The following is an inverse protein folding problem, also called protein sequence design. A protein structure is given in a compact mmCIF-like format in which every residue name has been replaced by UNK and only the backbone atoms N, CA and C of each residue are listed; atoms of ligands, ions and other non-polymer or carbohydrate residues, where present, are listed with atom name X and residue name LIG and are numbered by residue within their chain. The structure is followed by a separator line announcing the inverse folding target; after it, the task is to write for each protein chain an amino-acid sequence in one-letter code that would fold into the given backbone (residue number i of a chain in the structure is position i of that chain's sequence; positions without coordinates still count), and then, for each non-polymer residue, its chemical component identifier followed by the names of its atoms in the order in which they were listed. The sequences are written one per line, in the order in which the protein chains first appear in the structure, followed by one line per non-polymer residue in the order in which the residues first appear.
data_IF_482483597716
#
_entry.id   IF_482483597716
#
_cell.length_a   1.000
_cell.length_b   1.000
_cell.length_c   1.000
_cell.angle_alpha   90.00
_cell.angle_beta   90.00
_cell.angle_gamma   90.00
#
_symmetry.space_group_name_H-M   'P 1'
#
loop_
_entity.id
_entity.type
_entity.pdbx_description
1 polymer ?
#
# COMPACT_ATOMS: atom_id res chain seq x y z
N UNK A 1 -9.66 3.89 22.00
CA UNK A 1 -10.20 5.25 22.74
C UNK A 1 -10.49 4.48 24.08
N UNK A 2 -9.75 4.38 24.88
CA UNK A 2 -10.60 4.18 26.52
C UNK A 2 -11.97 5.30 26.90
N UNK A 3 -12.39 4.81 27.54
CA UNK A 3 -13.71 5.77 27.09
C UNK A 3 -13.71 6.08 29.17
N UNK A 4 -12.89 7.38 29.39
CA UNK A 4 -12.73 7.95 30.64
C UNK A 4 -13.64 9.31 30.47
N UNK A 5 -14.64 9.06 31.53
CA UNK A 5 -15.48 9.93 31.79
C UNK A 5 -14.74 10.58 32.94
N UNK A 6 -14.51 11.75 32.94
CA UNK A 6 -14.13 12.98 33.35
C UNK A 6 -14.66 13.04 34.96
N UNK A 7 -13.98 12.82 35.46
CA UNK A 7 -14.25 12.87 37.22
C UNK A 7 -15.34 13.90 37.57
N UNK A 8 -16.09 14.17 38.13
CA UNK A 8 -16.95 15.31 38.19
C UNK A 8 -16.39 16.81 38.69
N UNK A 9 -15.83 16.68 40.18
CA UNK A 9 -14.37 17.72 40.43
C UNK A 9 -13.77 18.20 39.38
N UNK A 10 -13.17 17.56 38.07
CA UNK A 10 -12.69 17.79 37.47
C UNK A 10 -13.21 19.01 36.35
N UNK A 11 -14.43 18.27 36.06
CA UNK A 11 -15.31 18.87 34.72
C UNK A 11 -15.59 19.96 35.52
N UNK A 12 -16.06 20.15 36.69
CA UNK A 12 -16.03 21.98 37.27
C UNK A 12 -15.57 22.42 37.31
N UNK A 13 -13.95 22.20 37.85
CA UNK A 13 -12.61 22.83 37.65
C UNK A 13 -12.61 23.44 36.06
N UNK A 14 -12.47 22.69 34.84
CA UNK A 14 -12.40 22.86 33.64
C UNK A 14 -13.56 23.85 33.02
N UNK A 15 -15.09 23.65 33.50
CA UNK A 15 -15.77 24.39 33.21
C UNK A 15 -15.93 25.88 33.92
N UNK A 16 -15.74 26.05 35.56
CA UNK A 16 -14.95 27.21 36.09
C UNK A 16 -14.26 28.13 35.16
N UNK A 17 -13.13 27.15 34.48
CA UNK A 17 -12.36 28.35 33.47
C UNK A 17 -12.65 28.47 32.49
N UNK A 18 -13.82 27.95 31.92
CA UNK A 18 -14.50 28.50 30.75
C UNK A 18 -15.54 29.63 30.93
N UNK A 19 -15.68 29.73 31.84
CA UNK A 19 -17.28 31.00 32.26
C UNK A 19 -16.75 31.96 32.26
N UNK A 20 -15.60 32.50 31.65
CA UNK A 20 -15.17 33.88 31.33
C UNK A 20 -14.38 34.14 30.42
N UNK A 21 -14.89 33.59 29.05
CA UNK A 21 -14.44 33.01 27.72
C UNK A 21 -15.63 33.75 26.99
N UNK A 22 -15.38 35.09 25.93
CA UNK A 22 -15.91 35.74 25.47
C UNK A 22 -16.79 34.72 24.14
N UNK A 23 -17.68 35.36 23.45
CA UNK A 23 -18.44 34.57 22.64
C UNK A 23 -17.60 34.21 21.42
N UNK A 24 -16.47 35.53 20.61
CA UNK A 24 -15.83 35.08 20.24
C UNK A 24 -14.70 34.12 20.14
N UNK A 25 -14.22 34.31 21.48
CA UNK A 25 -13.19 33.17 22.61
C UNK A 25 -13.65 31.57 21.84
N UNK A 26 -15.04 31.03 22.70
CA UNK A 26 -15.73 30.25 22.59
C UNK A 26 -16.13 29.34 21.01
N UNK A 27 -16.03 30.23 20.48
CA UNK A 27 -16.05 30.23 19.08
C UNK A 27 -15.06 30.11 18.40
N UNK A 28 -14.03 30.23 18.48
CA UNK A 28 -12.39 29.88 18.16
C UNK A 28 -12.11 28.46 19.23
N UNK A 29 -12.42 28.48 20.61
CA UNK A 29 -12.74 27.11 21.20
C UNK A 29 -12.95 25.82 20.31
N UNK A 30 -14.74 26.09 19.92
CA UNK A 30 -15.36 25.12 19.73
C UNK A 30 -14.43 25.03 17.86
N UNK A 31 -13.93 25.68 17.38
CA UNK A 31 -13.96 25.30 16.29
C UNK A 31 -11.95 24.50 16.41
N UNK A 32 -11.00 25.40 17.29
CA UNK A 32 -10.03 24.74 17.45
C UNK A 32 -10.24 22.95 18.22
N UNK A 33 -10.87 22.65 18.67
CA UNK A 33 -11.53 21.44 19.24
C UNK A 33 -11.86 20.32 18.51
N UNK A 34 -12.23 21.17 17.40
CA UNK A 34 -12.69 20.16 16.19
C UNK A 34 -11.21 19.72 15.36
N UNK A 35 -10.60 20.94 15.31
CA UNK A 35 -9.01 20.76 14.28
C UNK A 35 -8.30 19.69 14.82
N UNK A 36 -7.98 19.72 16.25
CA UNK A 36 -7.22 19.04 17.15
C UNK A 36 -6.51 19.86 18.53
N UNK A 37 -5.32 19.20 18.82
CA UNK A 37 -5.12 19.07 20.26
C UNK A 37 -4.04 20.50 20.01
N UNK A 38 -3.46 20.64 18.59
CA UNK A 38 -2.41 21.23 18.33
C UNK A 38 -3.05 22.15 16.37
N UNK A 39 -3.21 23.35 16.59
CA UNK A 39 -3.51 24.15 15.09
C UNK A 39 -3.13 25.16 14.69
N UNK A 40 -2.72 26.01 13.55
CA UNK A 40 -2.47 26.83 13.11
C UNK A 40 -3.54 27.62 12.95
N UNK A 41 -3.17 29.22 12.45
CA UNK A 41 -4.02 30.53 12.63
C UNK A 41 -4.45 30.27 11.78
N UNK A 42 -4.52 30.05 10.54
CA UNK A 42 -4.93 30.54 8.99
C UNK A 42 -6.20 29.20 9.49
N UNK A 43 -5.80 27.97 9.43
CA UNK A 43 -7.20 26.94 9.34
C UNK A 43 -8.18 27.30 10.70
N UNK A 44 -7.69 27.86 11.94
CA UNK A 44 -8.84 27.80 12.81
C UNK A 44 -9.51 29.44 12.50
N UNK A 45 -8.73 30.65 11.60
CA UNK A 45 -9.67 31.66 10.92
C UNK A 45 -10.27 31.45 10.51
N UNK A 46 -9.93 30.67 9.56
CA UNK A 46 -11.13 30.49 7.97
C UNK A 46 -11.85 29.52 8.68
N UNK A 47 -11.77 28.45 9.66
CA UNK A 47 -12.72 27.33 9.72
C UNK A 47 -13.77 28.61 10.79
N UNK A 48 -13.32 29.02 11.33
CA UNK A 48 -14.28 29.99 12.70
C UNK A 48 -15.27 30.85 11.78
N UNK A 49 -14.59 31.57 10.28
CA UNK A 49 -15.36 32.66 9.89
C UNK A 49 -15.33 33.56 10.52
N UNK A 50 -14.67 33.91 11.59
CA UNK A 50 -13.52 35.06 11.77
C UNK A 50 -12.76 35.78 11.19
N UNK A 51 -13.07 37.16 11.37
CA UNK A 51 -11.60 38.65 11.16
C UNK A 51 -10.10 38.32 11.48
N UNK A 52 -9.24 38.73 10.74
CA UNK A 52 -7.78 38.54 11.31
C UNK A 52 -8.16 38.92 12.94
N UNK A 53 -8.39 40.40 12.88
CA UNK A 53 -8.53 41.19 14.14
C UNK A 53 -9.48 40.45 15.37
N UNK A 54 -10.83 40.14 14.70
CA UNK A 54 -11.46 39.37 15.85
C UNK A 54 -10.78 38.14 16.10
N UNK A 55 -9.67 37.41 15.34
CA UNK A 55 -9.41 35.91 15.99
C UNK A 55 -7.91 36.31 16.43
N UNK A 56 -6.72 37.55 16.22
CA UNK A 56 -5.93 37.78 17.12
C UNK A 56 -6.65 37.81 18.58
N UNK A 57 -7.34 38.71 18.32
CA UNK A 57 -8.11 39.48 20.29
C UNK A 57 -8.65 38.54 20.61
N UNK A 58 -9.03 37.31 20.60
CA UNK A 58 -9.49 36.66 21.13
C UNK A 58 -8.52 35.37 21.32
N UNK A 59 -7.61 34.90 20.50
CA UNK A 59 -6.91 33.78 21.05
C UNK A 59 -5.49 34.82 22.15
N UNK A 60 -5.50 36.12 21.81
CA UNK A 60 -4.27 36.67 22.75
C UNK A 60 -5.20 36.52 24.31
N UNK A 61 -6.85 36.81 24.46
CA UNK A 61 -7.22 36.25 25.66
C UNK A 61 -7.27 34.89 26.44
N UNK A 62 -7.56 33.95 25.11
CA UNK A 62 -7.31 32.40 25.49
C UNK A 62 -6.28 32.49 25.95
N UNK A 63 -5.13 33.22 25.91
CA UNK A 63 -3.86 33.16 26.18
C UNK A 63 -3.57 33.46 27.88
N UNK A 64 -4.30 34.96 27.47
CA UNK A 64 -4.22 35.36 29.37
C UNK A 64 -4.94 34.57 30.07
N UNK A 65 -6.48 33.72 29.73
CA UNK A 65 -6.52 33.10 30.41
C UNK A 65 -6.03 31.24 31.23
N UNK A 66 -4.45 31.00 29.78
CA UNK A 66 -4.15 29.62 30.31
C UNK A 66 -4.97 28.82 29.58
N UNK A 67 -6.00 29.18 28.79
CA UNK A 67 -6.93 27.81 27.83
C UNK A 67 -6.03 27.49 26.93
N UNK A 68 -5.31 28.22 25.72
CA UNK A 68 -4.62 27.72 24.48
C UNK A 68 -3.04 28.43 25.25
N UNK A 69 -2.13 27.55 24.68
CA UNK A 69 -0.86 28.53 24.58
C UNK A 69 -0.34 28.44 23.19
N UNK A 70 1.04 29.31 23.11
CA UNK A 70 1.62 29.61 21.71
C UNK A 70 2.60 28.75 21.28
N UNK A 71 3.03 27.74 20.52
CA UNK A 71 3.80 27.12 20.40
C UNK A 71 4.78 27.95 19.40
N UNK A 72 6.00 28.52 19.76
CA UNK A 72 7.41 28.69 18.87
C UNK A 72 8.01 27.73 18.38
N UNK A 73 7.31 27.62 17.19
CA UNK A 73 8.41 26.33 16.31
C UNK A 73 9.75 26.93 15.60
N UNK A 74 10.77 26.18 15.51
CA UNK A 74 12.10 26.54 14.87
C UNK A 74 12.00 28.34 13.78
N UNK A 75 12.88 29.12 13.73
CA UNK A 75 13.14 30.31 12.77
C UNK A 75 12.56 30.30 11.65
N UNK A 76 12.39 28.97 10.91
CA UNK A 76 12.34 28.56 8.98
C UNK A 76 10.92 28.27 8.91
N UNK A 77 10.29 28.17 9.60
CA UNK A 77 8.37 28.18 9.08
C UNK A 77 7.74 29.70 9.86
N UNK A 78 7.18 30.70 9.44
CA UNK A 78 6.47 31.80 9.86
C UNK A 78 5.19 31.03 10.10
N UNK A 79 5.03 29.61 10.41
CA UNK A 79 3.45 29.21 10.72
C UNK A 79 3.18 29.15 12.46
N UNK A 80 1.97 29.94 12.52
CA UNK A 80 1.48 30.22 13.45
C UNK A 80 1.14 29.43 13.99
N UNK A 81 1.05 28.47 15.33
CA UNK A 81 1.07 27.21 15.88
C UNK A 81 0.64 27.60 17.44
N UNK A 82 -0.48 26.75 17.67
CA UNK A 82 -1.47 26.88 19.04
C UNK A 82 -1.37 25.76 19.31
N UNK A 83 -1.34 25.64 20.73
CA UNK A 83 -2.00 24.08 21.76
C UNK A 83 -3.09 24.45 22.66
N UNK A 84 -3.69 23.35 22.95
CA UNK A 84 -4.70 23.58 23.83
C UNK A 84 -3.90 23.22 25.09
N UNK A 85 -3.74 23.91 26.24
CA UNK A 85 -2.71 23.80 27.20
C UNK A 85 -3.26 22.51 28.29
N UNK A 86 -4.21 21.89 27.78
CA UNK A 86 -4.51 20.57 28.49
C UNK A 86 -5.66 19.73 27.49
N UNK A 87 -5.12 18.40 26.90
CA UNK A 87 -6.32 17.73 26.66
C UNK A 87 -7.58 17.87 26.69
N UNK A 88 -7.52 16.95 28.19
CA UNK A 88 -8.97 17.12 29.03
C UNK A 88 -9.58 18.43 28.64
N UNK A 89 -9.27 19.35 28.29
CA UNK A 89 -9.66 20.79 28.27
C UNK A 89 -10.45 20.91 26.91
N UNK A 90 -9.86 20.41 25.93
CA UNK A 90 -10.00 20.45 24.13
C UNK A 90 -11.49 19.28 24.40
N UNK A 91 -11.38 18.56 24.98
CA UNK A 91 -12.20 16.95 25.21
C UNK A 91 -13.88 17.60 25.96
N UNK A 92 -13.36 18.00 26.61
CA UNK A 92 -14.90 18.98 27.36
C UNK A 92 -15.36 19.72 26.19
N UNK A 93 -14.66 20.82 25.45
CA UNK A 93 -15.07 22.04 24.58
C UNK A 93 -15.92 21.04 23.50
N UNK A 94 -15.07 19.99 23.13
CA UNK A 94 -15.76 19.25 21.82
C UNK A 94 -16.81 18.75 22.34
N UNK A 95 -16.90 17.97 23.78
CA UNK A 95 -17.84 17.51 24.17
C UNK A 95 -19.34 18.44 24.59
N UNK A 96 -19.27 19.66 24.63
CA UNK A 96 -20.29 20.61 24.83
C UNK A 96 -20.70 21.41 23.62
N UNK A 97 -19.60 21.57 22.84
CA UNK A 97 -20.13 21.75 20.87
C UNK A 97 -21.41 20.90 20.74
N UNK A 98 -22.56 20.87 20.18
CA UNK A 98 -23.32 20.42 19.32
C UNK A 98 -22.98 19.91 18.39
N UNK A 99 -23.81 18.60 17.75
CA UNK A 99 -23.78 17.94 16.97
C UNK A 99 -23.48 18.38 15.43
N UNK A 100 -24.66 19.60 15.18
CA UNK A 100 -24.74 20.33 14.17
C UNK A 100 -23.50 21.64 14.06
N UNK A 101 -23.30 22.07 15.33
CA UNK A 101 -22.14 22.59 15.37
C UNK A 101 -20.51 21.65 14.72
N UNK A 102 -20.47 21.04 15.34
CA UNK A 102 -19.39 20.06 14.89
C UNK A 102 -19.47 19.52 13.47
N UNK A 103 -20.64 18.82 12.96
CA UNK A 103 -20.80 19.20 11.44
C UNK A 103 -20.09 20.41 10.52
N UNK A 104 -20.86 21.27 11.41
CA UNK A 104 -20.52 22.37 10.46
C UNK A 104 -18.78 22.13 10.35
N UNK A 105 -18.64 22.75 11.43
CA UNK A 105 -17.02 22.93 11.71
C UNK A 105 -16.24 21.63 11.15
N UNK A 106 -16.91 20.41 11.15
CA UNK A 106 -15.96 19.46 10.32
C UNK A 106 -15.77 19.48 8.82
N UNK A 107 -16.65 20.21 8.44
CA UNK A 107 -16.65 20.46 7.22
C UNK A 107 -16.29 21.75 6.89
N UNK A 108 -16.00 22.22 7.57
CA UNK A 108 -15.09 24.23 6.71
C UNK A 108 -13.85 23.38 7.36
N UNK A 109 -13.18 22.55 8.45
CA UNK A 109 -11.97 22.35 8.71
C UNK A 109 -11.61 21.77 6.98
N UNK A 110 -12.31 20.72 6.60
CA UNK A 110 -11.99 19.44 5.28
C UNK A 110 -11.68 20.45 4.36
N UNK A 111 -12.57 21.13 3.88
CA UNK A 111 -12.83 22.57 2.92
C UNK A 111 -11.78 23.70 2.77
N UNK A 112 -11.04 24.11 3.91
CA UNK A 112 -10.17 24.99 4.19
C UNK A 112 -8.60 24.39 3.90
N UNK A 113 -8.65 22.73 4.81
CA UNK A 113 -7.50 21.98 4.82
C UNK A 113 -7.12 21.39 3.52
N UNK A 114 -8.05 21.31 2.20
CA UNK A 114 -7.87 20.74 1.29
C UNK A 114 -8.06 22.12 0.10
N UNK A 115 -7.92 23.41 0.68
CA UNK A 115 -7.75 24.24 -0.08
C UNK A 115 -6.56 25.08 0.10
N UNK A 116 -5.47 24.88 1.34
CA UNK A 116 -4.31 25.26 1.65
C UNK A 116 -3.19 24.50 1.16
N UNK A 117 -3.78 23.20 0.92
CA UNK A 117 -3.13 21.86 0.38
C UNK A 117 -2.59 22.35 -1.17
N UNK A 118 -1.22 23.27 -1.35
CA UNK A 118 -0.66 23.84 -2.60
C UNK A 118 -0.30 22.85 -2.93
N UNK A 119 -0.43 21.82 -4.11
CA UNK A 119 0.21 20.81 -5.29
C UNK A 119 -0.10 19.39 -4.84
N UNK A 120 -0.58 19.01 -5.42
CA UNK A 120 -0.84 17.53 -5.63
C UNK A 120 -0.28 16.57 -4.45
N UNK A 121 1.13 16.69 -4.40
CA UNK A 121 1.47 16.15 -3.09
C UNK A 121 0.96 16.06 -2.05
N UNK A 122 1.22 17.46 -1.36
CA UNK A 122 0.25 18.28 -0.26
C UNK A 122 -1.23 17.62 -0.29
N UNK A 123 -1.83 17.31 -0.60
CA UNK A 123 -3.41 17.39 -0.65
C UNK A 123 -3.07 15.33 -0.47
N UNK A 124 -2.70 14.63 -1.27
CA UNK A 124 -2.57 13.45 -1.11
C UNK A 124 -1.98 13.20 0.39
N UNK A 125 -0.68 13.79 1.12
CA UNK A 125 -0.83 13.80 2.19
C UNK A 125 -1.70 14.05 3.55
N UNK A 126 -1.93 14.90 3.29
CA UNK A 126 -3.52 14.83 4.32
C UNK A 126 -4.70 14.63 3.61
N UNK A 127 -5.08 13.97 2.99
CA UNK A 127 -5.72 12.98 2.66
C UNK A 127 -6.60 12.42 3.37
N UNK A 128 -5.90 11.83 4.34
CA UNK A 128 -6.45 10.67 5.06
C UNK A 128 -7.39 11.83 6.34
N UNK A 129 -6.23 12.50 6.75
CA UNK A 129 -7.19 13.69 7.84
C UNK A 129 -8.36 14.59 7.26
N UNK A 130 -8.24 15.49 5.85
CA UNK A 130 -9.58 15.67 5.41
C UNK A 130 -10.35 14.74 4.77
N UNK A 131 -10.38 12.87 5.08
CA UNK A 131 -11.49 12.31 4.96
C UNK A 131 -11.86 12.20 5.66
N UNK A 132 -11.05 12.20 7.21
CA UNK A 132 -11.49 11.95 8.26
C UNK A 132 -12.82 13.60 8.88
N UNK A 133 -12.66 14.52 8.56
CA UNK A 133 -13.34 15.63 8.86
C UNK A 133 -14.41 15.63 8.14
N UNK A 134 -14.39 15.12 6.59
CA UNK A 134 -15.37 14.75 5.74
C UNK A 134 -16.61 13.61 6.31
N UNK A 135 -16.37 12.68 7.20
CA UNK A 135 -16.85 11.29 7.63
C UNK A 135 -17.65 12.16 8.66
N UNK A 136 -16.94 12.95 9.55
CA UNK A 136 -17.45 13.41 10.55
C UNK A 136 -18.48 14.57 10.66
N UNK A 137 -18.97 15.40 9.23
CA UNK A 137 -19.45 16.11 8.81
C UNK A 137 -20.51 15.27 8.59
N UNK A 138 -20.91 14.07 8.35
CA UNK A 138 -21.72 13.67 7.24
C UNK A 138 -21.40 13.68 6.17
N UNK A 139 -20.53 13.68 5.14
CA UNK A 139 -20.03 14.18 3.79
C UNK A 139 -19.69 13.47 2.91
N UNK A 140 -20.46 12.03 3.14
CA UNK A 140 -19.89 10.62 3.05
C UNK A 140 -19.12 10.57 1.09
N UNK A 141 -19.67 11.39 0.39
CA UNK A 141 -18.96 11.45 -1.16
C UNK A 141 -17.74 11.47 -0.97
N UNK A 142 -17.42 12.50 -0.40
CA UNK A 142 -16.40 13.54 -0.48
C UNK A 142 -15.44 13.02 0.89
N UNK A 143 -16.00 12.59 1.62
CA UNK A 143 -14.91 11.56 2.84
C UNK A 143 -14.40 10.37 1.78
N UNK A 144 -15.43 9.38 0.94
CA UNK A 144 -15.18 8.32 0.44
C UNK A 144 -13.92 8.83 -1.02
N UNK A 145 -13.98 9.96 -1.50
CA UNK A 145 -12.96 10.15 -2.68
C UNK A 145 -11.75 10.64 -1.65
N UNK A 146 -11.81 11.32 -0.50
CA UNK A 146 -10.41 11.56 0.59
C UNK A 146 -9.92 10.10 0.77
N UNK A 147 -10.81 9.53 1.22
CA UNK A 147 -10.13 8.17 1.43
C UNK A 147 -9.70 7.22 0.82
N UNK A 148 -10.28 7.20 -0.74
CA UNK A 148 -9.32 6.58 -1.90
C UNK A 148 -7.83 7.49 -2.07
N UNK A 149 -8.01 8.59 -1.98
CA UNK A 149 -6.86 9.23 -1.73
C UNK A 149 -5.43 8.99 -0.71
N UNK A 150 -6.26 8.76 0.17
CA UNK A 150 -5.14 8.70 1.16
C UNK A 150 -4.38 6.88 0.98
N UNK A 151 -5.44 6.45 0.40
CA UNK A 151 -5.19 4.92 0.01
C UNK A 151 -4.07 4.56 -0.92
N UNK A 152 -4.11 5.48 -1.59
CA UNK A 152 -3.28 5.54 -3.25
C UNK A 152 -2.09 6.11 -2.79
N UNK A 153 -2.05 7.52 -1.63
CA UNK A 153 -0.90 7.86 -1.12
C UNK A 153 -0.14 7.08 -0.20
N UNK A 154 -1.15 6.10 0.71
CA UNK A 154 -0.50 5.59 1.40
C UNK A 154 0.52 3.93 0.45
N UNK A 155 -0.11 3.58 0.12
CA UNK A 155 0.10 2.79 -1.55
C UNK A 155 2.08 3.13 -1.80
N UNK A 156 1.86 4.29 -2.31
CA UNK A 156 3.05 4.63 -2.76
C UNK A 156 3.96 5.00 -1.64
N UNK A 157 3.34 4.79 -0.43
CA UNK A 157 4.74 4.79 0.64
C UNK A 157 4.96 3.37 1.38
N UNK A 158 4.30 2.56 0.41
CA UNK A 158 4.84 1.20 1.27
C UNK A 158 3.58 0.74 1.96
N UNK A 159 2.89 1.80 2.57
CA UNK A 159 2.09 1.56 3.96
C UNK A 159 0.92 1.01 3.64
N UNK A 160 0.75 -0.34 3.35
CA UNK A 160 0.33 -1.81 2.85
C UNK A 160 -1.07 -1.28 3.37
N UNK A 161 -0.95 -1.65 5.05
CA UNK A 161 -2.42 -2.10 6.03
C UNK A 161 -3.02 -0.88 5.92
N UNK A 162 -2.63 0.46 5.99
CA UNK A 162 -3.01 1.96 6.06
C UNK A 162 -3.69 2.06 4.76
N UNK A 163 -2.63 1.78 3.38
CA UNK A 163 -4.00 1.72 2.32
C UNK A 163 -4.98 1.14 2.18
N UNK A 164 -4.88 0.11 3.04
CA UNK A 164 -6.22 -1.14 2.50
C UNK A 164 -7.01 -0.52 3.66
N UNK A 165 -7.08 -0.46 4.83
CA UNK A 165 -8.11 0.27 5.68
C UNK A 165 -8.65 1.66 4.72
N UNK A 166 -7.75 2.39 4.49
CA UNK A 166 -8.65 3.59 3.36
C UNK A 166 -9.34 3.30 2.64
N UNK A 167 -8.83 2.30 1.72
CA UNK A 167 -9.73 1.42 0.16
C UNK A 167 -10.70 1.38 0.85
N UNK A 168 -11.03 0.24 2.31
CA UNK A 168 -12.20 -0.46 2.61
C UNK A 168 -12.80 0.37 2.89
N UNK A 169 -12.14 1.90 4.01
CA UNK A 169 -13.74 2.73 4.05
C UNK A 169 -14.11 3.47 3.04
N UNK A 170 -13.63 4.03 2.23
CA UNK A 170 -13.83 4.56 0.77
C UNK A 170 -14.93 3.76 0.42
N UNK A 171 -14.58 2.54 0.23
CA UNK A 171 -16.08 1.23 0.17
C UNK A 171 -16.74 1.50 0.73
N UNK A 172 -16.72 1.24 2.30
CA UNK A 172 -17.70 1.35 2.95
C UNK A 172 -18.94 2.12 2.82
N UNK A 173 -18.31 3.59 2.02
CA UNK A 173 -18.82 5.19 2.26
C UNK A 173 -19.49 5.24 0.98
N UNK A 174 -19.13 4.15 0.25
CA UNK A 174 -20.30 4.04 -1.44
C UNK A 174 -19.31 5.14 -2.26
N UNK A 175 -17.98 5.08 -2.63
CA UNK A 175 -17.08 5.35 -3.35
C UNK A 175 -17.98 4.95 -4.78
N UNK A 176 -17.63 5.84 -5.91
CA UNK A 176 -18.56 5.26 -7.25
C UNK A 176 -17.50 4.30 -7.67
N UNK A 177 -16.24 4.35 -7.84
CA UNK A 177 -15.34 3.54 -8.73
C UNK A 177 -15.09 2.53 -7.47
N UNK A 178 -16.14 1.08 -7.29
CA UNK A 178 -16.32 0.31 -6.90
C UNK A 178 -15.13 -1.19 -7.40
N UNK A 179 -15.28 -1.22 -8.71
CA UNK A 179 -14.27 -1.92 -9.49
C UNK A 179 -12.88 -1.85 -9.06
N UNK A 180 -12.50 -0.49 -9.46
CA UNK A 180 -10.69 -0.39 -9.26
C UNK A 180 -10.21 -0.09 -7.81
N UNK A 181 -11.08 0.00 -6.46
CA UNK A 181 -10.97 -0.40 -5.48
C UNK A 181 -11.20 -1.82 -5.03
N UNK A 182 -12.02 -2.53 -5.28
CA UNK A 182 -11.56 -4.02 -5.11
C UNK A 182 -10.43 -4.61 -5.42
N UNK A 183 -10.02 -4.02 -6.52
CA UNK A 183 -8.83 -4.40 -7.71
C UNK A 183 -7.67 -3.74 -7.03
N UNK A 184 -7.42 -2.55 -6.08
CA UNK A 184 -6.52 -2.28 -5.62
C UNK A 184 -6.50 -2.89 -4.36
N UNK A 185 -7.29 -3.19 -3.92
CA UNK A 185 -7.92 -4.21 -2.35
C UNK A 185 -7.11 -5.64 -2.84
N UNK A 186 -7.57 -6.11 -4.21
CA UNK A 186 -6.71 -7.47 -4.39
C UNK A 186 -5.37 -7.64 -4.42
N UNK A 187 -4.92 -6.16 -5.01
CA UNK A 187 -2.87 -6.44 -4.97
C UNK A 187 -2.18 -5.85 -3.69
N UNK A 188 -2.88 -5.32 -2.78
CA UNK A 188 -3.03 -5.23 -1.60
C UNK A 188 -2.89 -6.74 -0.59
N UNK A 189 -3.54 -7.39 -0.76
CA UNK A 189 -3.49 -8.49 -0.24
C UNK A 189 -3.24 -10.07 -0.90
N UNK A 190 -2.96 -9.57 -2.22
CA UNK A 190 -1.93 -10.16 -2.92
C UNK A 190 -0.48 -10.34 -2.59
N UNK A 191 -0.02 -9.22 -2.05
CA UNK A 191 1.43 -8.47 -1.29
C UNK A 191 1.31 -8.93 0.00
N UNK A 192 0.75 -8.88 0.36
CA UNK A 192 0.73 -9.27 2.03
C UNK A 192 0.40 -10.57 2.37
N UNK A 193 0.06 -12.07 1.56
CA UNK A 193 -0.37 -13.18 1.32
C UNK A 193 -1.91 -13.28 1.47
N UNK A 194 -2.88 -12.29 1.71
CA UNK A 194 -4.05 -12.40 1.94
C UNK A 194 -4.75 -13.28 0.46
N UNK A 195 -4.36 -14.06 -0.06
CA UNK A 195 -5.02 -14.52 -0.58
C UNK A 195 -6.29 -14.75 -1.20
N UNK A 196 -6.93 -15.39 -0.01
CA UNK A 196 -8.68 -15.50 -0.27
C UNK A 196 -9.32 -14.36 0.07
N UNK A 197 -8.73 -13.70 0.62
CA UNK A 197 -8.96 -12.08 0.52
C UNK A 197 -9.31 -11.14 -0.89
N UNK A 198 -8.39 -11.35 -1.54
CA UNK A 198 -6.94 -11.23 -2.83
C UNK A 198 -8.10 -11.48 -3.68
N UNK A 199 -8.87 -13.36 -3.68
CA UNK A 199 -9.57 -13.91 -4.96
C UNK A 199 -10.92 -13.10 -4.74
N UNK A 200 -11.74 -12.88 -3.84
CA UNK A 200 -12.56 -12.25 -3.35
C UNK A 200 -12.66 -10.81 -3.73
N UNK A 201 -11.41 -10.37 -3.65
CA UNK A 201 -11.91 -8.70 -4.31
C UNK A 201 -11.79 -8.73 -5.49
N UNK A 202 -10.51 -9.51 -6.21
CA UNK A 202 -10.71 -9.85 -7.67
C UNK A 202 -11.86 -9.96 -8.26
N UNK A 203 -12.59 -11.11 -8.02
CA UNK A 203 -13.57 -11.92 -8.41
C UNK A 203 -15.02 -10.62 -8.28
N UNK A 204 -14.93 -9.77 -7.58
CA UNK A 204 -16.11 -8.43 -7.07
C UNK A 204 -15.32 -7.81 -8.53
N UNK A 205 -14.08 -7.17 -8.47
CA UNK A 205 -13.60 -6.41 -9.62
C UNK A 205 -14.19 -6.83 -11.08
N UNK A 206 -13.96 -7.91 -11.22
CA UNK A 206 -14.03 -8.75 -12.47
C UNK A 206 -16.04 -8.43 -13.01
N UNK A 207 -16.35 -8.67 -11.86
CA UNK A 207 -17.65 -8.80 -11.92
C UNK A 207 -18.74 -7.21 -12.28
N UNK A 208 -17.89 -6.07 -12.12
CA UNK A 208 -17.63 -4.69 -12.00
C UNK A 208 -17.59 -3.89 -13.11
N UNK A 209 -16.49 -4.40 -13.52
CA UNK A 209 -15.36 -3.60 -14.48
C UNK A 209 -16.28 -3.86 -16.03
N UNK A 210 -15.38 -2.91 -16.51
CA UNK A 210 -15.62 -3.15 -18.31
C UNK A 210 -14.63 -4.14 -19.20
N UNK A 211 -14.91 -4.48 -20.32
CA UNK A 211 -14.33 -5.49 -20.77
C UNK A 211 -12.13 -5.13 -21.07
N UNK A 212 -11.85 -4.13 -21.10
CA UNK A 212 -10.69 -3.47 -21.02
C UNK A 212 -9.89 -3.72 -19.91
N UNK A 213 -10.79 -3.29 -18.50
CA UNK A 213 -9.94 -3.74 -17.20
C UNK A 213 -10.31 -5.46 -16.88
N UNK A 214 -11.19 -5.66 -17.45
CA UNK A 214 -11.94 -7.16 -17.43
C UNK A 214 -10.64 -8.04 -17.41
N UNK A 215 -9.78 -8.14 -18.67
CA UNK A 215 -8.25 -8.56 -19.05
C UNK A 215 -7.74 -8.98 -18.16
N UNK A 216 -7.60 -7.32 -17.78
CA UNK A 216 -6.07 -7.49 -16.04
C UNK A 216 -6.93 -7.66 -14.96
N UNK A 217 -8.15 -8.04 -14.75
CA UNK A 217 -8.06 -8.65 -13.30
C UNK A 217 -8.30 -10.17 -13.46
N UNK A 218 -8.85 -10.71 -14.85
CA UNK A 218 -8.53 -11.83 -15.12
C UNK A 218 -6.86 -12.71 -14.80
N UNK A 219 -6.01 -11.73 -15.36
CA UNK A 219 -4.83 -12.25 -15.27
C UNK A 219 -4.21 -12.08 -14.01
N UNK A 220 -4.57 -11.16 -13.08
CA UNK A 220 -4.46 -11.01 -11.66
C UNK A 220 -4.83 -12.06 -11.18
N UNK A 221 -6.33 -12.55 -10.96
CA UNK A 221 -6.71 -13.67 -10.50
C UNK A 221 -5.73 -15.17 -10.94
N UNK A 222 -5.56 -15.13 -12.36
CA UNK A 222 -4.91 -16.48 -12.72
C UNK A 222 -3.16 -16.76 -11.65
N UNK A 223 -2.66 -15.15 -11.17
CA UNK A 223 -1.12 -15.04 -10.83
C UNK A 223 -1.47 -15.51 -9.28
N UNK A 224 -2.88 -15.37 -8.47
CA UNK A 224 -2.76 -15.29 -7.14
C UNK A 224 -3.50 -17.10 -6.86
N UNK A 225 -4.28 -17.65 -8.09
CA UNK A 225 -3.98 -19.07 -8.20
C UNK A 225 -3.32 -19.44 -8.18
N UNK A 226 -2.01 -18.97 -9.20
CA UNK A 226 -0.34 -19.71 -9.20
C UNK A 226 -0.27 -20.07 -8.34
N UNK A 227 -0.18 -18.81 -7.48
CA UNK A 227 0.66 -18.75 -5.97
C UNK A 227 0.22 -19.53 -5.04
N UNK A 228 -1.11 -20.14 -5.00
CA UNK A 228 -1.77 -20.87 -4.34
C UNK A 228 -1.25 -22.40 -4.71
N UNK A 229 -0.39 -22.80 -5.58
CA UNK A 229 -0.43 -23.94 -6.68
C UNK A 229 -1.83 -24.36 -7.44
N UNK A 230 -3.30 -23.90 -7.70
CA UNK A 230 -3.84 -23.82 -7.93
C UNK A 230 -3.65 -23.55 -9.80
N UNK A 231 -3.28 -24.42 -10.62
CA UNK A 231 -2.29 -24.24 -11.53
C UNK A 231 -3.77 -24.57 -13.29
N UNK A 232 -3.99 -25.04 -12.69
CA UNK A 232 -5.42 -25.49 -13.88
C UNK A 232 -6.43 -24.21 -13.68
N UNK A 233 -6.82 -23.46 -12.39
CA UNK A 233 -7.53 -22.57 -12.46
C UNK A 233 -6.88 -21.41 -13.09
N UNK A 234 -5.58 -21.13 -12.49
CA UNK A 234 -4.33 -19.97 -12.99
C UNK A 234 -4.17 -19.91 -14.78
N UNK A 235 -4.31 -21.18 -15.52
CA UNK A 235 -4.47 -21.34 -16.93
C UNK A 235 -6.13 -20.81 -17.07
N UNK A 236 -7.28 -21.63 -16.25
CA UNK A 236 -8.38 -20.99 -16.99
C UNK A 236 -8.70 -19.35 -17.00
N UNK A 237 -8.24 -18.79 -16.12
CA UNK A 237 -8.12 -17.22 -15.92
C UNK A 237 -7.35 -16.56 -17.07
N UNK A 238 -6.35 -17.06 -17.02
CA UNK A 238 -5.29 -16.73 -18.35
C UNK A 238 -6.03 -17.01 -19.86
N UNK A 239 -6.66 -17.68 -20.41
CA UNK A 239 -7.45 -17.81 -20.95
C UNK A 239 -8.02 -17.11 -21.32
N UNK A 240 -9.50 -16.80 -20.14
CA UNK A 240 -10.19 -16.15 -19.85
C UNK A 240 -10.05 -14.51 -20.08
N UNK A 241 -8.55 -14.23 -19.55
CA UNK A 241 -7.83 -13.04 -19.82
C UNK A 241 -7.10 -12.60 -21.42
N UNK A 242 -6.53 -13.77 -22.23
CA UNK A 242 -6.57 -13.82 -23.92
C UNK A 242 -8.00 -13.43 -24.22
N UNK A 243 -8.69 -14.58 -23.89
CA UNK A 243 -9.79 -14.52 -24.84
C UNK A 243 -10.77 -12.59 -24.80
N UNK A 244 -10.71 -11.89 -23.59
CA UNK A 244 -11.05 -10.71 -23.65
C UNK A 244 -9.76 -9.89 -24.33
N UNK A 245 -8.78 -9.77 -24.09
CA UNK A 245 -8.14 -9.17 -25.28
C UNK A 245 -8.44 -9.42 -26.47
N UNK A 246 -8.05 -10.79 -27.12
CA UNK A 246 -8.27 -11.01 -28.33
C UNK A 246 -7.02 -10.56 -29.10
N UNK A 247 -7.01 -10.34 -30.84
CA UNK A 247 -6.16 -9.94 -31.11
C UNK A 247 -5.74 -8.56 -31.41
N UNK A 248 -6.79 -7.84 -31.15
CA UNK A 248 -6.28 -6.36 -31.58
C UNK A 248 -6.27 -5.80 -29.75
N UNK A 249 -6.35 -6.32 -28.67
CA UNK A 249 -6.21 -5.84 -27.34
C UNK A 249 -4.63 -5.61 -26.78
N UNK A 250 -4.58 -5.08 -25.74
CA UNK A 250 -3.43 -4.55 -25.43
C UNK A 250 -2.35 -5.58 -25.59
N UNK A 251 -1.17 -5.64 -26.69
CA UNK A 251 0.03 -5.82 -27.18
C UNK A 251 0.76 -6.30 -25.76
N UNK A 252 1.08 -5.16 -24.82
CA UNK A 252 1.74 -5.71 -23.34
C UNK A 252 1.12 -6.28 -22.90
N UNK A 253 0.09 -6.15 -22.21
CA UNK A 253 -1.08 -6.89 -21.34
C UNK A 253 -0.85 -8.46 -22.33
N UNK A 254 -0.91 -8.67 -23.36
CA UNK A 254 -0.42 -9.99 -24.02
C UNK A 254 0.53 -10.69 -23.57
N UNK A 255 1.89 -9.84 -23.99
CA UNK A 255 3.32 -10.00 -23.63
C UNK A 255 3.45 -10.77 -21.78
N UNK A 256 2.76 -9.76 -21.17
CA UNK A 256 2.74 -10.32 -19.27
C UNK A 256 1.88 -11.51 -19.49
N UNK A 257 0.72 -11.81 -19.77
CA UNK A 257 0.01 -12.67 -19.75
C UNK A 257 0.97 -13.84 -19.86
N UNK A 258 1.57 -14.24 -21.15
CA UNK A 258 2.18 -14.82 -21.79
C UNK A 258 3.48 -15.57 -21.07
N UNK A 259 4.00 -14.59 -20.59
CA UNK A 259 5.48 -15.05 -19.75
C UNK A 259 4.99 -15.22 -18.04
N UNK A 260 3.97 -14.56 -17.78
CA UNK A 260 3.12 -15.34 -16.18
C UNK A 260 2.66 -16.96 -16.32
N UNK A 261 2.04 -17.12 -17.79
CA UNK A 261 1.19 -18.38 -17.98
C UNK A 261 2.80 -19.78 -18.29
N UNK A 262 3.60 -19.07 -18.70
CA UNK A 262 4.86 -19.59 -19.11
C UNK A 262 5.59 -20.01 -17.82
N UNK A 263 5.99 -19.32 -16.67
CA UNK A 263 6.26 -19.84 -15.54
C UNK A 263 4.95 -20.85 -14.63
N UNK A 264 3.77 -20.55 -15.00
CA UNK A 264 3.06 -21.53 -14.73
C UNK A 264 3.05 -23.02 -15.26
N UNK A 265 2.63 -22.63 -16.93
CA UNK A 265 3.55 -24.06 -16.91
C UNK A 265 4.86 -24.63 -17.05
N UNK A 266 5.80 -24.32 -16.59
CA UNK A 266 7.37 -24.75 -15.77
C UNK A 266 6.76 -25.03 -14.58
N UNK A 267 6.09 -24.33 -14.03
CA UNK A 267 5.77 -25.14 -12.25
C UNK A 267 5.34 -26.60 -12.13
N UNK A 268 4.06 -26.29 -13.60
CA UNK A 268 3.21 -27.57 -13.69
C UNK A 268 4.39 -28.90 -14.45
N UNK A 269 5.26 -28.87 -14.56
CA UNK A 269 6.45 -29.59 -15.45
C UNK A 269 6.11 -29.66 -16.99
N UNK A 270 5.29 -28.90 -17.48
CA UNK A 270 4.97 -29.10 -18.76
C UNK A 270 6.11 -28.04 -19.62
N UNK A 271 7.48 -28.04 -19.22
CA UNK A 271 8.35 -27.68 -19.88
C UNK A 271 7.97 -27.41 -21.72
N UNK A 272 7.96 -27.93 -22.84
CA UNK A 272 7.80 -27.42 -24.02
C UNK A 272 6.30 -26.52 -24.12
N UNK A 273 5.31 -26.28 -23.18
CA UNK A 273 4.74 -25.21 -23.46
C UNK A 273 5.29 -23.71 -22.72
N UNK A 274 5.78 -24.23 -21.89
CA UNK A 274 6.54 -23.59 -21.34
C UNK A 274 7.64 -22.49 -22.21
N UNK A 275 8.58 -23.14 -22.57
CA UNK A 275 8.89 -22.06 -23.58
C UNK A 275 8.51 -22.09 -24.80
N UNK A 276 7.58 -22.99 -25.38
CA UNK A 276 6.23 -22.26 -26.49
C UNK A 276 5.80 -20.54 -26.01
N UNK A 277 5.31 -20.70 -24.91
CA UNK A 277 4.35 -19.64 -24.06
C UNK A 277 5.72 -18.24 -23.97
N UNK A 278 6.80 -18.37 -23.11
CA UNK A 278 7.96 -17.66 -23.17
C UNK A 278 8.20 -17.05 -24.93
N UNK A 279 8.88 -17.85 -25.75
CA UNK A 279 8.76 -17.08 -27.08
C UNK A 279 7.67 -16.58 -27.65
N UNK A 280 6.43 -16.57 -27.57
CA UNK A 280 5.61 -15.85 -28.08
C UNK A 280 5.43 -14.76 -26.91
N UNK A 281 5.96 -14.77 -25.87
CA UNK A 281 5.85 -13.46 -24.72
C UNK A 281 7.28 -12.42 -25.52
N UNK A 282 8.17 -13.12 -25.83
CA UNK A 282 9.10 -12.64 -26.21
C UNK A 282 8.79 -11.78 -27.75
N UNK A 283 8.61 -12.33 -28.29
CA UNK A 283 8.31 -11.85 -30.08
C UNK A 283 6.89 -10.72 -29.82
N UNK A 284 6.19 -11.04 -28.65
CA UNK A 284 4.97 -9.64 -28.45
C UNK A 284 5.31 -8.59 -28.12
N UNK A 285 6.75 -9.15 -27.01
CA UNK A 285 7.52 -7.78 -25.85
C UNK A 285 8.22 -6.34 -27.10
N UNK A 286 9.02 -7.38 -28.00
CA UNK A 286 9.70 -6.89 -29.00
C UNK A 286 9.38 -6.43 -30.24
N UNK A 287 8.09 -6.67 -30.33
CA UNK A 287 7.15 -6.15 -31.44
C UNK A 287 6.50 -4.95 -30.65
N UNK A 288 5.94 -4.93 -29.89
CA UNK A 288 5.54 -3.84 -28.85
C UNK A 288 6.75 -2.52 -28.31
N UNK A 289 8.01 -2.84 -28.31
CA UNK A 289 8.71 -2.45 -27.56
C UNK A 289 8.47 -1.92 -26.10
N UNK A 290 7.96 -2.97 -25.96
CA UNK A 290 8.14 -3.01 -24.07
C UNK A 290 8.83 -3.46 -23.28
N UNK A 291 9.47 -2.27 -22.95
CA UNK A 291 10.99 -2.53 -21.82
C UNK A 291 10.99 -3.63 -20.91
N UNK A 292 9.42 -3.35 -20.30
CA UNK A 292 8.67 -3.87 -18.65
C UNK A 292 8.42 -5.50 -19.15
N UNK A 293 8.18 -5.44 -20.46
CA UNK A 293 7.41 -7.05 -20.68
C UNK A 293 9.27 -7.78 -20.92
N UNK A 294 10.15 -6.84 -22.18
CA UNK A 294 11.25 -7.59 -22.17
C UNK A 294 11.85 -8.25 -20.50
N UNK A 295 12.16 -7.26 -19.88
CA UNK A 295 12.55 -7.79 -18.36
C UNK A 295 11.70 -8.66 -17.82
N UNK A 296 10.53 -9.02 -18.03
CA UNK A 296 9.71 -10.12 -17.39
C UNK A 296 9.91 -11.56 -17.84
N UNK A 297 10.04 -11.38 -19.63
CA UNK A 297 10.36 -12.28 -20.46
C UNK A 297 11.50 -12.73 -20.19
N UNK A 298 12.69 -11.77 -20.39
CA UNK A 298 14.12 -12.61 -19.93
C UNK A 298 14.45 -13.47 -18.60
N UNK A 299 13.39 -12.73 -17.42
CA UNK A 299 13.72 -13.42 -16.42
C UNK A 299 13.01 -14.88 -16.24
N UNK A 300 11.96 -14.95 -16.96
CA UNK A 300 11.44 -16.55 -17.34
C UNK A 300 12.28 -17.22 -18.35
N UNK A 301 13.09 -16.65 -19.40
CA UNK A 301 13.79 -17.82 -20.12
C UNK A 301 14.93 -18.13 -19.13
N UNK A 302 15.30 -17.24 -18.21
CA UNK A 302 16.46 -17.56 -17.64
C UNK A 302 16.16 -18.74 -16.54
N UNK A 303 14.87 -18.60 -15.57
CA UNK A 303 14.38 -19.65 -15.20
C UNK A 303 14.53 -21.03 -15.75
N UNK A 304 14.14 -20.89 -17.49
CA UNK A 304 13.98 -22.13 -17.88
C UNK A 304 14.85 -22.61 -18.58
N UNK A 305 15.89 -22.01 -18.81
CA UNK A 305 17.40 -22.39 -19.69
C UNK A 305 17.96 -22.72 -18.11
N UNK A 306 18.09 -22.31 -17.14
CA UNK A 306 18.51 -22.96 -15.81
C UNK A 306 18.24 -24.68 -15.71
N UNK A 307 17.29 -24.49 -15.63
CA UNK A 307 16.32 -26.23 -15.84
C UNK A 307 16.99 -27.43 -16.93
N UNK A 308 17.16 -26.04 -18.27
CA UNK A 308 17.83 -27.22 -19.09
C UNK A 308 18.89 -27.59 -19.07
N UNK A 309 19.64 -26.85 -17.68
CA UNK A 309 20.89 -27.07 -17.53
C UNK A 309 21.94 -25.89 -18.36
N UNK A 310 21.56 -25.09 -18.99
CA UNK A 310 22.41 -24.10 -20.02
C UNK A 310 22.52 -23.04 -19.17
N UNK A 311 23.52 -23.12 -17.91
CA UNK A 311 23.72 -21.89 -17.04
C UNK A 311 24.47 -20.72 -18.03
N UNK A 312 24.76 -21.11 -18.61
CA UNK A 312 25.29 -19.78 -19.45
C UNK A 312 24.43 -18.68 -20.27
N UNK A 313 23.40 -19.70 -20.95
CA UNK A 313 22.18 -18.81 -21.33
C UNK A 313 21.27 -18.41 -20.51
N UNK A 314 21.03 -18.92 -19.08
CA UNK A 314 20.27 -18.74 -18.26
C UNK A 314 20.80 -17.49 -17.51
N UNK A 315 22.22 -17.14 -17.33
CA UNK A 315 23.04 -15.79 -16.94
C UNK A 315 22.66 -14.49 -17.52
N UNK A 316 22.79 -14.85 -19.22
CA UNK A 316 22.97 -14.19 -19.87
C UNK A 316 21.28 -13.21 -19.92
N UNK A 317 20.31 -14.24 -19.95
CA UNK A 317 18.72 -14.05 -19.49
C UNK A 317 18.42 -13.33 -18.46
N UNK A 318 18.94 -13.18 -17.16
CA UNK A 318 18.64 -13.06 -15.78
C UNK A 318 19.55 -11.62 -15.98
N UNK A 319 20.97 -11.45 -16.48
CA UNK A 319 21.62 -10.25 -16.08
C UNK A 319 20.55 -9.38 -17.16
N UNK A 320 20.33 -9.63 -18.10
CA UNK A 320 19.58 -8.83 -19.25
C UNK A 320 18.34 -8.18 -18.45
N UNK A 321 17.43 -9.21 -17.83
CA UNK A 321 16.60 -8.62 -17.04
C UNK A 321 16.53 -7.80 -15.99
N UNK A 322 17.74 -8.08 -15.23
CA UNK A 322 18.18 -7.31 -14.23
C UNK A 322 18.78 -5.72 -14.60
N UNK A 323 19.22 -5.57 -15.91
CA UNK A 323 19.20 -4.26 -16.13
C UNK A 323 18.35 -3.49 -16.87
N UNK A 324 17.68 -4.24 -17.38
CA UNK A 324 16.10 -3.44 -17.63
C UNK A 324 15.19 -3.49 -16.80
N UNK A 325 15.31 -4.29 -15.84
CA UNK A 325 14.54 -3.83 -14.32
C UNK A 325 15.47 -2.72 -13.76
N UNK A 326 16.39 -2.77 -13.85
CA UNK A 326 17.16 -1.35 -12.75
C UNK A 326 16.84 -0.09 -13.77
N UNK A 327 17.11 -0.18 -15.12
CA UNK A 327 16.83 1.26 -15.82
C UNK A 327 15.23 1.18 -15.56
N UNK A 328 14.34 1.11 -15.64
CA UNK A 328 13.22 0.79 -15.33
C UNK A 328 12.53 1.65 -13.97
N UNK A 329 13.54 1.19 -12.91
CA UNK A 329 12.98 1.47 -11.32
C UNK A 329 12.04 0.75 -11.09
N UNK A 330 12.11 -0.69 -11.43
CA UNK A 330 10.82 -1.51 -11.24
C UNK A 330 11.42 -1.80 -9.92
N UNK A 331 10.46 -1.87 -8.79
CA UNK A 331 11.64 -2.79 -7.80
C UNK A 331 10.81 -4.49 -7.76
N UNK A 332 9.31 -4.44 -7.88
CA UNK A 332 9.26 -5.80 -7.94
C UNK A 332 9.96 -7.28 -8.93
N UNK A 333 10.26 -6.41 -10.33
CA UNK A 333 10.57 -7.15 -11.27
C UNK A 333 12.42 -7.54 -11.11
N UNK A 334 13.11 -5.98 -10.46
CA UNK A 334 14.60 -6.15 -10.12
C UNK A 334 14.65 -7.08 -8.89
N UNK A 335 13.73 -7.09 -7.98
CA UNK A 335 14.25 -8.14 -6.72
C UNK A 335 13.71 -9.54 -7.45
N UNK A 336 12.99 -9.82 -8.40
CA UNK A 336 12.45 -11.41 -9.03
C UNK A 336 13.75 -11.17 -10.24
N UNK A 337 14.38 -10.51 -10.27
CA UNK A 337 15.76 -10.61 -11.59
C UNK A 337 17.22 -11.26 -10.50
N UNK A 338 17.02 -10.21 -9.20
CA UNK A 338 18.29 -10.41 -8.12
C UNK A 338 18.26 -12.11 -7.52
N UNK A 339 17.03 -12.45 -7.71
CA UNK A 339 16.61 -13.64 -6.69
C UNK A 339 16.94 -15.10 -7.71
N UNK A 340 16.58 -14.84 -8.79
CA UNK A 340 16.81 -16.02 -10.12
C UNK A 340 18.07 -15.98 -10.40
N UNK A 341 18.97 -14.64 -10.55
CA UNK A 341 20.61 -14.65 -10.64
C UNK A 341 21.34 -15.44 -9.73
N UNK A 342 20.68 -15.05 -8.45
CA UNK A 342 21.38 -15.59 -7.26
C UNK A 342 21.16 -17.16 -7.29
N UNK A 343 20.34 -17.55 -7.44
CA UNK A 343 20.28 -18.64 -8.03
C UNK A 343 20.77 -19.78 -8.61
N UNK A 344 21.23 -19.01 -9.90
CA UNK A 344 22.14 -19.55 -10.82
C UNK A 344 23.46 -19.27 -10.64
N UNK A 345 23.72 -18.36 -9.69
CA UNK A 345 25.10 -18.34 -9.65
C UNK A 345 25.44 -19.13 -8.65
N UNK A 346 24.66 -19.69 -7.54
CA UNK A 346 24.51 -20.53 -6.81
C UNK A 346 24.69 -22.23 -7.41
N UNK A 347 24.22 -21.97 -8.74
CA UNK A 347 24.42 -23.38 -9.51
C UNK A 347 25.47 -23.49 -9.98
N UNK A 348 26.33 -22.26 -10.67
CA UNK A 348 27.60 -22.36 -11.11
C UNK A 348 29.00 -22.10 -9.61
N UNK A 349 28.12 -22.58 -8.45
CA UNK A 349 29.15 -21.96 -7.34
C UNK A 349 29.60 -21.03 -6.65
N UNK A 350 29.17 -19.85 -7.46
CA UNK A 350 29.35 -18.53 -7.10
C UNK A 350 28.79 -18.25 -5.79
N UNK A 351 29.01 -18.80 -4.43
CA UNK A 351 28.02 -18.69 -3.20
C UNK A 351 28.34 -17.25 -2.40
N UNK A 352 29.16 -16.84 -2.91
CA UNK A 352 28.87 -15.27 -2.13
C UNK A 352 28.43 -14.21 -3.00
N UNK A 353 28.47 -14.21 -4.16
CA UNK A 353 28.02 -13.63 -5.30
C UNK A 353 26.65 -13.81 -4.99
N UNK A 354 25.57 -15.12 -5.04
CA UNK A 354 24.75 -15.43 -4.83
C UNK A 354 24.04 -14.99 -3.05
N UNK A 355 24.90 -15.13 -2.33
CA UNK A 355 23.89 -14.38 -0.47
C UNK A 355 24.73 -12.57 -1.32
N UNK A 356 25.24 -12.15 -1.88
CA UNK A 356 25.01 -10.60 -2.00
C UNK A 356 23.48 -10.00 -2.97
N UNK A 357 23.27 -10.83 -3.48
CA UNK A 357 22.52 -11.28 -4.91
C UNK A 357 20.71 -11.03 -3.63
N UNK A 358 20.84 -12.39 -3.01
CA UNK A 358 19.35 -12.45 -2.34
C UNK A 358 19.72 -11.70 -1.15
N UNK A 359 20.61 -10.62 -0.29
CA UNK A 359 20.62 -9.72 0.03
C UNK A 359 20.13 -8.25 -0.26
N UNK A 360 20.03 -8.28 -1.43
CA UNK A 360 19.83 -7.06 -1.82
C UNK A 360 18.45 -7.15 -2.21
N UNK A 361 17.76 -8.37 -2.86
CA UNK A 361 16.24 -9.20 -2.79
C UNK A 361 15.73 -9.14 -1.72
N UNK A 362 16.49 -9.17 -0.78
CA UNK A 362 15.69 -9.24 0.57
C UNK A 362 15.31 -8.12 1.13
N UNK A 363 16.15 -6.74 0.83
CA UNK A 363 15.68 -5.43 1.48
C UNK A 363 14.92 -5.25 0.55
N UNK A 364 14.80 -5.36 -0.89
CA UNK A 364 13.59 -4.55 -1.35
C UNK A 364 12.26 -5.62 -1.38
N UNK A 365 11.79 -6.62 -1.48
CA UNK A 365 10.80 -7.20 -0.72
C UNK A 365 10.40 -6.80 0.86
N UNK A 366 11.06 -6.59 1.18
CA UNK A 366 10.98 -5.72 3.11
C UNK A 366 10.67 -4.82 2.98
N UNK A 367 10.93 -4.00 2.10
CA UNK A 367 10.79 -2.43 1.88
C UNK A 367 9.46 -2.21 1.19
N UNK A 368 9.13 -3.24 0.73
CA UNK A 368 7.44 -3.25 -0.53
C UNK A 368 7.00 -3.79 0.46
N UNK A 369 6.82 -4.31 1.30
CA UNK A 369 5.82 -5.38 2.57
C UNK A 369 5.74 -6.27 1.63
N UNK A 370 6.30 -6.62 0.37
CA UNK A 370 6.04 -8.13 -0.45
C UNK A 370 6.35 -9.47 0.35
N UNK A 371 5.30 -9.97 1.55
CA UNK A 371 5.60 -11.11 2.89
C UNK A 371 5.93 -12.39 2.04
N UNK A 372 4.99 -12.47 0.83
CA UNK A 372 5.57 -14.14 0.32
C UNK A 372 6.78 -14.40 -0.63
N UNK A 373 7.08 -13.16 -0.46
CA UNK A 373 8.86 -13.09 -1.48
C UNK A 373 9.52 -12.75 -0.37
N UNK A 374 9.32 -12.01 0.48
CA UNK A 374 10.36 -11.70 1.97
C UNK A 374 10.74 -13.48 2.47
N UNK A 375 9.57 -14.00 2.62
CA UNK A 375 9.50 -15.48 3.53
C UNK A 375 10.83 -16.30 2.38
N UNK A 376 10.28 -16.25 1.14
CA UNK A 376 11.22 -17.02 0.29
C UNK A 376 12.32 -16.74 0.45
N UNK A 377 12.89 -15.41 -0.21
CA UNK A 377 14.03 -15.40 -0.14
C UNK A 377 15.13 -15.64 1.45
N UNK A 378 14.06 -14.90 2.50
CA UNK A 378 14.72 -15.82 3.66
C UNK A 378 15.16 -17.46 3.90
N UNK A 379 13.98 -18.01 3.27
CA UNK A 379 14.39 -19.54 2.93
C UNK A 379 16.04 -19.54 2.24
N UNK A 380 15.74 -18.84 0.90
CA UNK A 380 16.60 -19.06 0.32
C UNK A 380 18.53 -18.23 0.96
N UNK A 381 18.17 -17.06 1.58
CA UNK A 381 19.34 -17.33 2.48
C UNK A 381 19.78 -18.08 3.49
N UNK A 382 18.81 -18.82 4.23
CA UNK A 382 19.51 -20.39 4.78
C UNK A 382 19.57 -21.11 4.12
N UNK A 383 19.90 -21.56 2.84
CA UNK A 383 20.03 -22.66 2.06
C UNK A 383 21.42 -22.46 1.77
N UNK A 384 21.91 -21.13 1.44
CA UNK A 384 23.40 -20.32 0.93
C UNK A 384 24.23 -20.23 2.31
N UNK A 385 23.69 -20.03 3.56
CA UNK A 385 24.24 -19.77 5.06
C UNK A 385 24.30 -21.38 4.81
N UNK A 386 23.95 -22.25 5.18
CA UNK A 386 24.11 -23.41 5.29
C UNK A 386 25.05 -24.25 4.61
N UNK A 387 25.25 -24.25 3.34
CA UNK A 387 25.51 -24.36 2.28
C UNK A 387 26.90 -23.92 2.52
N UNK A 388 27.79 -22.94 3.22
CA UNK A 388 28.93 -22.11 4.23
C UNK A 388 29.12 -22.59 4.97
N UNK A 389 28.58 -23.56 5.86
CA UNK A 389 28.77 -24.03 7.39
C UNK A 389 28.52 -23.03 8.12
N UNK A 390 27.60 -21.82 7.94
CA UNK A 390 27.37 -20.89 8.83
C UNK A 390 25.68 -20.99 9.45
N UNK A 391 25.69 -22.29 9.93
CA UNK A 391 24.32 -23.17 10.72
C UNK A 391 23.84 -21.98 11.82
N UNK A 392 23.98 -20.98 12.32
CA UNK A 392 23.50 -20.29 13.21
C UNK A 392 23.10 -19.28 12.71
N UNK A 393 23.10 -18.43 11.63
CA UNK A 393 22.77 -17.45 10.69
C UNK A 393 21.48 -18.32 9.60
N UNK A 394 21.90 -19.20 9.30
CA UNK A 394 21.12 -19.70 8.90
C UNK A 394 19.93 -20.17 9.18
N UNK A 395 20.03 -20.54 10.50
CA UNK A 395 18.92 -20.32 11.63
C UNK A 395 17.77 -19.66 11.64
N UNK A 396 19.01 -18.59 12.03
CA UNK A 396 17.52 -17.04 12.02
C UNK A 396 17.22 -16.96 11.08
N UNK A 397 17.82 -17.08 9.43
CA UNK A 397 16.68 -16.73 8.85
C UNK A 397 15.53 -17.72 8.36
N UNK A 398 15.66 -19.13 8.61
CA UNK A 398 14.60 -19.99 8.68
C UNK A 398 13.59 -19.74 9.64
N UNK A 399 13.89 -19.16 10.68
CA UNK A 399 13.34 -18.53 11.91
C UNK A 399 12.06 -17.05 11.12
N UNK A 400 12.38 -16.40 10.70
CA UNK A 400 11.97 -15.22 10.03
C UNK A 400 11.48 -15.88 8.99
N UNK A 401 11.65 -16.89 8.06
CA UNK A 401 11.11 -16.83 6.68
C UNK A 401 9.59 -18.42 7.60
N UNK A 402 9.50 -18.93 8.52
CA UNK A 402 8.36 -19.57 9.29
C UNK A 402 7.80 -18.60 9.95
N UNK A 403 8.54 -17.39 10.78
CA UNK A 403 7.67 -16.81 11.25
C UNK A 403 6.49 -15.87 10.52
N UNK A 404 7.06 -15.52 8.82
CA UNK A 404 6.14 -14.69 7.66
C UNK A 404 5.49 -15.98 7.53
N UNK A 405 5.80 -17.06 6.96
CA UNK A 405 4.30 -17.68 6.38
C UNK A 405 3.64 -18.45 7.68
N UNK A 406 3.97 -18.62 8.34
CA UNK A 406 2.82 -18.30 9.66
C UNK A 406 2.08 -17.18 9.64
N UNK A 407 2.15 -16.12 8.92
CA UNK A 407 1.43 -14.64 8.85
C UNK A 407 0.68 -15.22 7.78
N UNK A 408 1.03 -15.93 6.51
CA UNK A 408 0.22 -15.99 5.16
C UNK A 408 -0.40 -17.06 5.24
N UNK A 409 -1.94 -16.84 4.78
CA UNK A 409 -2.87 -17.83 4.59
C UNK A 409 -3.73 -18.42 5.88
N UNK A 410 -3.16 -17.56 6.87
CA UNK A 410 -3.79 -17.93 8.32
C UNK A 410 -5.68 -18.38 8.25
N UNK A 411 -6.33 -17.78 6.98
CA UNK A 411 -7.38 -18.35 6.80
C UNK A 411 -8.21 -19.59 6.45
N UNK A 412 -7.17 -20.75 5.94
CA UNK A 412 -7.21 -21.64 4.69
C UNK A 412 -7.13 -23.01 5.93
N UNK A 413 -7.98 -23.69 6.03
CA UNK A 413 -7.72 -25.28 6.96
C UNK A 413 -7.19 -25.86 6.30
N UNK A 414 -7.01 -25.56 5.57
CA UNK A 414 -5.83 -26.54 4.49
C UNK A 414 -4.59 -25.86 3.79
N UNK A 415 -3.68 -26.93 3.69
CA UNK A 415 -2.20 -26.78 4.28
C UNK A 415 -1.87 -26.39 2.81
N UNK A 416 -1.15 -25.28 2.02
CA UNK A 416 -1.20 -25.31 0.89
C UNK A 416 0.40 -24.76 0.45
N UNK A 417 1.30 -25.95 0.54
CA UNK A 417 2.48 -26.33 0.51
C UNK A 417 3.76 -25.43 -0.73
N UNK A 418 2.94 -24.98 -2.03
CA UNK A 418 3.10 -24.55 -2.98
C UNK A 418 3.33 -23.14 -2.14
N UNK A 419 2.88 -22.23 -1.42
CA UNK A 419 3.07 -21.00 -1.05
C UNK A 419 4.72 -21.02 -0.54
N UNK A 420 4.80 -22.06 -0.17
CA UNK A 420 6.17 -22.26 0.84
C UNK A 420 7.62 -22.57 -0.47
N UNK A 421 7.05 -23.28 -1.67
CA UNK A 421 8.05 -23.40 -2.58
C UNK A 421 7.98 -22.22 -3.97
N UNK A 422 7.77 -21.00 -3.54
CA UNK A 422 7.70 -19.57 -4.18
C UNK A 422 8.96 -19.47 -4.39
N UNK A 423 10.36 -20.42 -5.36
CA UNK A 423 11.27 -20.34 -5.03
C UNK A 423 11.99 -19.10 -6.19
N UNK A 424 11.44 -19.48 -7.35
CA UNK A 424 11.91 -18.73 -8.33
C UNK A 424 10.58 -18.25 -9.24
N UNK A 425 10.38 -16.83 -9.31
CA UNK A 425 9.29 -15.94 -10.10
C UNK A 425 9.56 -14.51 -10.99
#
# INVERSE_FOLDING_TARGET
DVDWSLPGGVRDLLQSRLSGVSEIGWQLLNTAAVIGRSFDYDTLREASGRSEEETVSALEALIDQGLVEEVQQSASDYALTYDFSHEKLRALVYEETSLARRRLLHRRIADVLAGHARGPRKVDALAGQIAHHYQLAGNEPQAAECFRLAGEYARSLYANAEALAHFRVALALGHPDTAALHEAIGDLSTLLGEYASALKSYETAAALCDAEALARVEHKLGTVYERRGAWEQAESHYEAALRVLGETGSVNERAKLYADWSLTAYRQGQIGKALELARQALNVAETAHDTLALAQVHNILGILASKQGDLEEARRHLEESLRLAEDLHEPGIYAAALNNLAQACNAEGEIDRAIALTEKALALSHSQGDRPHEAALHSKMADLLHAQDRSEAAMAHLKQAVSIYAEIGVEAETVQPEIWKLSEW
#
